data_IF_187673664924
#
_entry.id   IF_187673664924
#
_cell.length_a   1.000
_cell.length_b   1.000
_cell.length_c   1.000
_cell.angle_alpha   90.00
_cell.angle_beta   90.00
_cell.angle_gamma   90.00
#
_symmetry.space_group_name_H-M   'P 1'
#
loop_
_entity.id
_entity.type
_entity.pdbx_description
1 polymer ?
#
# COMPACT_ATOMS: atom_id res chain seq x y z
N UNK A 1 5.53 -38.74 43.70
CA UNK A 1 5.07 -38.09 42.45
C UNK A 1 5.44 -36.70 42.92
N UNK A 2 5.41 -36.15 41.43
CA UNK A 2 6.06 -34.66 41.36
C UNK A 2 4.21 -34.19 41.62
N UNK A 3 4.67 -33.46 41.57
CA UNK A 3 3.10 -32.37 41.21
C UNK A 3 2.92 -31.72 39.75
N UNK A 4 2.00 -32.24 39.15
CA UNK A 4 1.37 -31.91 37.60
C UNK A 4 1.06 -30.65 37.49
N UNK A 5 1.30 -29.82 38.38
CA UNK A 5 0.59 -28.10 38.02
C UNK A 5 1.88 -27.28 37.67
N UNK A 6 1.96 -26.49 36.30
CA UNK A 6 2.43 -25.55 36.03
C UNK A 6 1.98 -24.29 37.01
N UNK A 7 3.68 -23.93 37.39
CA UNK A 7 3.19 -22.14 37.82
C UNK A 7 3.25 -21.21 37.34
N UNK A 8 3.41 -20.07 37.09
CA UNK A 8 3.22 -18.79 36.63
C UNK A 8 4.81 -19.25 35.76
N UNK A 9 4.11 -18.43 34.07
CA UNK A 9 4.81 -18.78 32.78
C UNK A 9 5.20 -20.39 32.27
N UNK A 10 4.48 -21.06 32.80
CA UNK A 10 5.04 -22.74 32.08
C UNK A 10 5.74 -23.78 32.86
N UNK A 11 6.72 -23.13 33.89
CA UNK A 11 7.41 -23.76 34.35
C UNK A 11 6.97 -24.74 35.62
N UNK A 12 7.18 -26.27 35.38
CA UNK A 12 6.28 -27.26 36.43
C UNK A 12 6.92 -27.22 37.59
N UNK A 13 5.86 -27.55 38.30
CA UNK A 13 5.95 -27.30 39.97
C UNK A 13 7.08 -28.53 40.19
N UNK A 14 8.14 -28.00 40.93
CA UNK A 14 9.41 -28.80 42.13
C UNK A 14 9.06 -29.16 42.85
N UNK A 15 7.29 -28.97 43.96
CA UNK A 15 6.97 -30.07 45.04
C UNK A 15 6.71 -30.81 44.94
N UNK A 16 6.27 -31.65 45.24
CA UNK A 16 6.15 -33.25 45.63
C UNK A 16 4.36 -33.21 45.63
N UNK A 17 3.65 -33.94 44.99
CA UNK A 17 2.80 -34.34 44.89
C UNK A 17 2.29 -35.06 46.45
N UNK A 18 0.86 -34.60 46.76
CA UNK A 18 0.79 -35.40 48.66
C UNK A 18 -0.32 -36.93 48.24
N UNK A 19 0.25 -37.71 49.39
CA UNK A 19 -0.31 -39.05 48.77
C UNK A 19 -1.63 -38.93 48.57
N UNK A 20 -1.58 -39.99 47.49
CA UNK A 20 -2.90 -40.01 46.49
C UNK A 20 -3.75 -38.95 45.62
N UNK A 21 -2.89 -37.94 45.32
CA UNK A 21 -3.10 -36.93 44.91
C UNK A 21 -2.24 -36.42 43.46
N UNK A 22 -2.50 -35.73 42.51
CA UNK A 22 -1.86 -35.19 41.25
C UNK A 22 -0.95 -34.12 42.11
N UNK A 23 -1.16 -33.58 42.45
CA UNK A 23 -0.46 -32.12 43.18
C UNK A 23 -0.35 -31.75 44.49
N UNK A 24 0.78 -31.31 44.79
CA UNK A 24 1.17 -30.34 46.22
C UNK A 24 -0.05 -29.68 46.87
N UNK A 25 0.31 -29.87 47.77
CA UNK A 25 -0.77 -29.02 49.19
C UNK A 25 -0.98 -27.41 48.49
N UNK A 26 -0.12 -26.60 47.96
CA UNK A 26 -0.95 -25.16 47.74
C UNK A 26 -1.51 -25.31 46.48
N UNK A 27 -0.89 -26.19 45.38
CA UNK A 27 -1.53 -26.71 44.33
C UNK A 27 -3.30 -27.40 44.43
N UNK A 28 -3.19 -28.26 45.18
CA UNK A 28 -4.14 -28.89 45.39
C UNK A 28 -5.52 -27.81 46.38
N UNK A 29 -5.20 -27.01 47.08
CA UNK A 29 -6.14 -26.41 48.23
C UNK A 29 -6.62 -25.24 47.07
N UNK A 30 -5.69 -24.70 45.95
CA UNK A 30 -6.09 -23.83 44.47
C UNK A 30 -6.83 -24.66 43.84
N UNK A 31 -6.81 -25.24 43.43
CA UNK A 31 -7.84 -26.72 42.49
C UNK A 31 -9.05 -26.05 43.35
N UNK A 32 -9.44 -27.14 44.62
CA UNK A 32 -10.56 -27.28 45.40
C UNK A 32 -11.18 -26.01 45.57
N UNK A 33 -10.50 -24.94 45.66
CA UNK A 33 -10.68 -23.62 45.61
C UNK A 33 -11.83 -23.28 44.49
N UNK A 34 -11.18 -23.92 43.30
CA UNK A 34 -12.00 -23.43 41.62
C UNK A 34 -12.89 -24.44 41.55
N UNK A 35 -12.86 -25.55 41.61
CA UNK A 35 -13.84 -26.59 42.01
C UNK A 35 -15.14 -26.28 42.51
N UNK A 36 -15.21 -25.87 43.74
CA UNK A 36 -16.12 -25.08 44.55
C UNK A 36 -16.49 -23.97 43.89
N UNK A 37 -15.66 -22.86 43.38
CA UNK A 37 -16.34 -22.24 42.96
C UNK A 37 -17.03 -22.44 41.62
N UNK A 38 -16.68 -23.05 41.02
CA UNK A 38 -17.24 -23.51 39.68
C UNK A 38 -18.68 -24.02 40.07
N UNK A 39 -18.84 -24.71 41.22
CA UNK A 39 -19.94 -25.48 41.11
C UNK A 39 -20.08 -27.01 41.00
N UNK A 40 -21.13 -27.90 41.23
CA UNK A 40 -21.10 -29.25 40.59
C UNK A 40 -21.29 -29.37 39.46
N UNK A 41 -20.89 -30.43 38.87
CA UNK A 41 -21.12 -31.36 37.12
C UNK A 41 -22.18 -31.45 37.25
N UNK A 42 -23.07 -31.26 36.26
CA UNK A 42 -24.51 -31.89 36.31
C UNK A 42 -24.44 -32.90 34.88
N UNK A 43 -25.29 -33.90 35.91
CA UNK A 43 -25.37 -34.94 34.75
C UNK A 43 -24.81 -34.85 33.16
N UNK A 44 -24.66 -35.27 32.06
CA UNK A 44 -24.37 -34.99 30.64
C UNK A 44 -24.21 -33.33 30.38
N UNK A 45 -23.86 -32.71 31.60
CA UNK A 45 -23.16 -30.63 31.58
C UNK A 45 -21.53 -31.00 31.17
N UNK A 46 -21.41 -30.08 30.66
CA UNK A 46 -20.40 -29.42 30.11
C UNK A 46 -19.76 -29.28 31.21
N UNK A 47 -17.88 -29.75 31.12
CA UNK A 47 -16.99 -29.83 32.03
C UNK A 47 -16.42 -28.25 32.22
N UNK A 48 -16.99 -27.86 31.07
CA UNK A 48 -15.89 -26.16 30.67
C UNK A 48 -16.59 -25.16 31.45
N UNK A 49 -15.70 -23.99 32.03
CA UNK A 49 -15.83 -23.34 32.76
C UNK A 49 -15.62 -21.65 32.41
N UNK A 50 -16.39 -21.15 32.55
CA UNK A 50 -16.80 -19.91 32.10
C UNK A 50 -15.48 -18.85 32.87
N UNK A 51 -15.97 -17.53 31.90
CA UNK A 51 -15.02 -16.16 32.61
C UNK A 51 -15.14 -15.64 33.79
N UNK A 52 -16.94 -16.21 34.91
CA UNK A 52 -16.90 -15.80 35.78
C UNK A 52 -16.30 -16.79 36.47
N UNK A 53 -15.62 -17.78 36.80
CA UNK A 53 -15.26 -18.97 37.15
C UNK A 53 -16.41 -20.28 37.54
N UNK A 54 -17.25 -19.52 37.28
CA UNK A 54 -18.92 -20.84 37.43
C UNK A 54 -18.56 -21.73 36.15
N UNK A 55 -19.15 -22.93 36.73
CA UNK A 55 -19.55 -24.08 35.63
C UNK A 55 -20.59 -23.89 34.58
N UNK A 56 -19.87 -23.98 33.05
CA UNK A 56 -20.98 -24.11 32.11
C UNK A 56 -22.27 -24.97 31.99
N UNK A 57 -23.14 -24.07 32.01
CA UNK A 57 -24.75 -24.43 31.87
C UNK A 57 -25.04 -25.26 30.85
N UNK A 58 -24.44 -25.53 29.68
CA UNK A 58 -24.93 -26.24 28.54
C UNK A 58 -24.49 -27.63 28.94
N UNK A 59 -25.28 -28.39 27.80
CA UNK A 59 -24.88 -30.11 27.83
C UNK A 59 -23.74 -30.59 27.06
N UNK A 60 -23.13 -31.36 27.50
CA UNK A 60 -22.01 -31.75 26.52
C UNK A 60 -22.44 -32.30 25.62
N UNK A 61 -21.43 -32.47 24.61
CA UNK A 61 -21.67 -33.23 23.13
C UNK A 61 -21.46 -34.89 23.28
N UNK A 62 -22.29 -35.66 22.89
CA UNK A 62 -22.06 -36.78 22.38
C UNK A 62 -20.89 -37.34 22.96
N UNK A 63 -20.16 -38.38 23.47
CA UNK A 63 -18.83 -38.88 23.85
C UNK A 63 -17.95 -37.58 24.61
N UNK A 64 -18.40 -36.76 24.52
CA UNK A 64 -17.73 -35.35 24.86
C UNK A 64 -18.10 -35.34 26.49
N UNK A 65 -16.44 -34.22 27.05
CA UNK A 65 -16.92 -33.79 28.43
C UNK A 65 -17.29 -32.35 28.13
N UNK A 66 -17.42 -31.48 27.07
CA UNK A 66 -17.18 -30.29 26.60
C UNK A 66 -18.73 -30.12 25.74
N UNK A 67 -19.20 -28.72 25.83
CA UNK A 67 -20.40 -28.38 24.88
C UNK A 67 -19.55 -27.91 23.45
N UNK A 68 -20.11 -27.71 22.41
CA UNK A 68 -19.79 -27.09 20.94
C UNK A 68 -18.99 -26.05 21.13
N UNK A 69 -19.00 -24.95 21.71
CA UNK A 69 -18.30 -23.99 22.44
C UNK A 69 -17.00 -24.10 23.53
N UNK A 70 -16.97 -25.16 24.06
CA UNK A 70 -15.52 -25.15 24.67
C UNK A 70 -14.64 -26.09 23.65
N UNK A 71 -15.26 -26.91 23.41
CA UNK A 71 -14.50 -27.41 22.41
C UNK A 71 -13.62 -26.57 21.05
N UNK A 72 -14.19 -25.90 20.80
CA UNK A 72 -14.08 -24.64 19.68
C UNK A 72 -13.23 -23.94 20.65
N UNK A 73 -13.16 -23.14 21.73
CA UNK A 73 -12.12 -22.65 22.45
C UNK A 73 -11.14 -23.76 23.13
N UNK A 74 -11.01 -24.89 23.23
CA UNK A 74 -9.69 -25.43 23.55
C UNK A 74 -9.21 -25.87 22.15
N UNK A 75 -9.57 -26.03 20.86
CA UNK A 75 -9.07 -25.99 19.39
C UNK A 75 -8.73 -25.20 19.00
N UNK A 76 -9.08 -23.84 19.26
CA UNK A 76 -8.55 -22.35 19.02
C UNK A 76 -7.27 -21.93 19.62
N UNK A 77 -7.41 -22.60 21.10
CA UNK A 77 -6.24 -22.19 21.93
C UNK A 77 -5.28 -23.21 21.23
N UNK A 78 -5.26 -24.87 21.18
CA UNK A 78 -4.72 -25.42 20.94
C UNK A 78 -4.24 -25.61 19.02
N UNK A 79 -4.74 -24.50 18.09
CA UNK A 79 -4.59 -24.17 16.79
C UNK A 79 -3.56 -22.63 16.83
N UNK A 80 -3.48 -21.90 17.89
CA UNK A 80 -2.90 -20.88 18.22
C UNK A 80 -1.35 -21.09 18.81
N UNK A 81 -1.52 -22.24 19.58
CA UNK A 81 -0.29 -23.11 20.07
C UNK A 81 0.42 -23.81 18.77
N UNK A 82 -0.17 -24.15 17.84
CA UNK A 82 0.33 -24.86 16.81
C UNK A 82 0.95 -23.57 15.44
N UNK A 83 0.20 -22.74 15.86
CA UNK A 83 0.89 -21.90 14.82
C UNK A 83 2.18 -21.29 15.39
N UNK A 84 2.49 -20.80 16.69
CA UNK A 84 3.07 -20.25 17.53
C UNK A 84 4.42 -21.01 17.16
N UNK A 85 4.47 -22.17 17.59
CA UNK A 85 5.12 -23.39 17.25
C UNK A 85 6.19 -23.52 15.90
N UNK A 86 5.07 -23.09 14.99
CA UNK A 86 5.34 -22.84 13.08
C UNK A 86 6.26 -21.60 13.11
N UNK A 87 5.55 -20.47 13.63
CA UNK A 87 6.14 -18.84 13.74
C UNK A 87 7.47 -19.05 14.48
N UNK A 88 7.57 -19.81 15.55
CA UNK A 88 9.52 -20.05 15.88
C UNK A 88 10.17 -20.53 15.08
N UNK A 89 9.89 -21.62 14.10
CA UNK A 89 10.37 -22.36 13.85
C UNK A 89 10.81 -21.54 12.21
N UNK A 90 9.90 -20.63 11.77
CA UNK A 90 10.52 -20.27 10.85
C UNK A 90 11.14 -18.35 11.23
N UNK A 91 10.92 -18.16 12.14
CA UNK A 91 11.38 -17.06 12.87
C UNK A 91 13.46 -17.22 13.23
N UNK A 92 13.41 -19.13 13.46
CA UNK A 92 14.26 -19.40 13.75
C UNK A 92 15.27 -19.44 12.69
N UNK A 93 14.54 -20.31 11.55
CA UNK A 93 15.36 -20.60 10.14
C UNK A 93 15.73 -19.38 8.98
N UNK A 94 14.81 -18.46 9.50
CA UNK A 94 15.08 -17.34 8.21
C UNK A 94 16.30 -16.26 9.08
N UNK A 95 16.21 -16.13 10.66
CA UNK A 95 17.20 -15.36 10.99
C UNK A 95 18.27 -16.44 11.16
N UNK A 96 18.76 -17.49 11.08
CA UNK A 96 19.79 -18.18 10.77
C UNK A 96 20.65 -17.79 9.47
N UNK A 97 19.73 -17.97 8.35
CA UNK A 97 20.21 -17.69 7.03
C UNK A 97 20.48 -16.58 6.87
N UNK A 98 19.69 -15.42 7.70
CA UNK A 98 20.48 -13.27 6.89
C UNK A 98 21.91 -13.78 7.81
N UNK A 99 21.70 -14.47 9.15
CA UNK A 99 23.16 -14.37 10.16
C UNK A 99 24.36 -14.53 9.27
N UNK A 100 24.20 -16.22 9.07
CA UNK A 100 25.03 -16.77 8.49
C UNK A 100 25.60 -15.87 6.90
N UNK A 101 24.56 -15.09 6.20
CA UNK A 101 25.27 -14.75 4.76
C UNK A 101 25.47 -13.11 5.08
N UNK A 102 25.86 -13.13 6.65
CA UNK A 102 26.06 -11.37 7.09
C UNK A 102 25.52 -10.49 6.82
N UNK A 103 24.13 -10.80 6.41
CA UNK A 103 23.35 -9.78 6.01
C UNK A 103 23.31 -8.23 7.04
N UNK A 104 23.71 -7.34 6.76
CA UNK A 104 23.44 -6.24 7.53
C UNK A 104 22.03 -5.44 8.18
N UNK A 105 21.87 -5.72 9.13
CA UNK A 105 20.68 -5.82 9.98
C UNK A 105 19.54 -4.93 9.40
N UNK A 106 20.13 -3.61 9.14
CA UNK A 106 19.16 -2.39 7.66
C UNK A 106 18.54 -3.15 7.03
N UNK A 107 19.29 -3.70 6.55
CA UNK A 107 19.26 -4.45 4.80
C UNK A 107 17.64 -5.50 5.44
N UNK A 108 18.21 -6.47 6.08
CA UNK A 108 17.48 -7.46 6.53
C UNK A 108 16.04 -6.77 6.82
N UNK A 109 15.79 -6.12 7.95
CA UNK A 109 14.65 -5.35 7.88
C UNK A 109 14.02 -4.67 7.14
N UNK A 110 14.25 -4.14 6.04
CA UNK A 110 13.85 -3.54 4.69
C UNK A 110 13.10 -4.77 3.90
N UNK A 111 14.05 -6.72 3.73
CA UNK A 111 13.42 -7.22 2.99
C UNK A 111 12.42 -8.05 4.00
N UNK A 112 12.77 -8.20 5.33
CA UNK A 112 11.34 -8.82 6.48
C UNK A 112 10.24 -7.54 6.23
N UNK A 113 10.35 -6.42 6.14
CA UNK A 113 9.61 -5.41 5.20
C UNK A 113 8.48 -5.86 4.20
N UNK A 114 9.60 -6.21 3.54
CA UNK A 114 8.91 -5.78 2.06
C UNK A 114 7.78 -7.05 2.01
N UNK A 115 8.70 -8.20 2.43
CA UNK A 115 7.98 -10.18 2.77
C UNK A 115 6.39 -9.85 3.45
N UNK A 116 6.36 -8.94 4.76
CA UNK A 116 5.53 -8.53 5.19
C UNK A 116 4.33 -8.02 4.91
N UNK A 117 4.70 -6.34 3.71
CA UNK A 117 3.68 -5.85 2.91
C UNK A 117 3.29 -6.77 2.00
N UNK A 118 3.68 -7.67 1.53
CA UNK A 118 3.63 -8.60 0.75
C UNK A 118 1.88 -9.59 0.98
N UNK A 119 1.95 -9.54 2.66
CA UNK A 119 1.53 -10.68 3.36
C UNK A 119 1.51 -11.82 3.12
N UNK A 120 3.27 -12.27 2.89
CA UNK A 120 3.57 -13.46 2.90
C UNK A 120 4.50 -14.05 3.97
N UNK A 121 4.41 -13.08 5.19
CA UNK A 121 4.96 -12.74 6.54
C UNK A 121 3.54 -12.12 7.63
N UNK A 122 3.29 -13.48 8.42
CA UNK A 122 2.86 -13.30 10.01
C UNK A 122 3.47 -11.62 10.64
N UNK A 123 2.87 -10.89 10.86
CA UNK A 123 3.53 -9.42 11.74
C UNK A 123 4.47 -10.01 12.64
N UNK A 124 4.24 -11.16 13.60
CA UNK A 124 5.49 -11.77 14.73
C UNK A 124 6.24 -12.17 14.00
N UNK A 125 6.16 -13.06 12.75
CA UNK A 125 7.67 -13.69 12.51
C UNK A 125 8.32 -12.62 12.08
N UNK A 126 7.61 -11.46 11.29
CA UNK A 126 8.51 -10.01 10.78
C UNK A 126 9.21 -9.13 11.74
N UNK A 127 8.73 -9.23 12.55
CA UNK A 127 8.89 -8.51 13.97
C UNK A 127 10.15 -9.30 14.54
N UNK A 128 10.00 -10.53 14.66
CA UNK A 128 11.08 -11.20 15.58
C UNK A 128 12.48 -11.70 14.92
N UNK A 129 12.09 -11.50 13.21
CA UNK A 129 13.28 -12.27 12.40
C UNK A 129 14.00 -10.89 12.34
N UNK A 130 13.96 -9.82 12.56
CA UNK A 130 14.42 -8.80 12.29
C UNK A 130 15.02 -8.60 13.69
N UNK A 131 14.50 -8.63 14.62
CA UNK A 131 15.08 -8.19 16.03
C UNK A 131 16.03 -9.31 16.44
N UNK A 132 15.95 -10.57 16.20
CA UNK A 132 16.85 -11.63 15.86
C UNK A 132 18.19 -10.80 15.58
N UNK A 133 18.38 -11.00 14.14
CA UNK A 133 19.42 -10.35 13.17
C UNK A 133 20.27 -9.15 13.68
N UNK A 134 18.98 -8.18 14.32
CA UNK A 134 19.08 -6.81 15.01
C UNK A 134 20.69 -7.29 15.95
N UNK A 135 19.81 -7.49 17.16
CA UNK A 135 20.75 -8.09 17.88
C UNK A 135 21.68 -8.75 18.22
N UNK A 136 21.59 -9.88 16.82
CA UNK A 136 23.18 -10.97 16.55
C UNK A 136 24.65 -9.94 16.47
N UNK A 137 23.74 -8.43 15.95
CA UNK A 137 24.82 -7.35 14.91
C UNK A 137 25.15 -6.36 16.24
N UNK A 138 24.33 -6.90 17.14
CA UNK A 138 24.87 -5.48 18.57
C UNK A 138 24.25 -4.32 18.60
N UNK A 139 22.91 -4.47 17.30
CA UNK A 139 21.40 -2.79 17.39
C UNK A 139 21.02 -3.48 19.05
N UNK A 140 20.47 -2.08 19.70
CA UNK A 140 19.76 -2.20 20.77
C UNK A 140 18.18 -1.93 19.76
N UNK A 141 17.20 -2.26 20.53
CA UNK A 141 15.56 -2.24 20.36
C UNK A 141 15.47 -0.84 20.01
N UNK A 142 15.87 0.23 20.69
CA UNK A 142 15.71 1.56 20.52
C UNK A 142 16.67 2.22 18.87
N UNK A 143 17.87 1.41 18.33
CA UNK A 143 17.82 1.48 17.32
C UNK A 143 17.03 0.87 15.98
N UNK A 144 16.53 -0.38 16.43
CA UNK A 144 15.70 -1.15 15.72
C UNK A 144 14.33 -0.28 15.28
N UNK A 145 13.97 0.35 16.17
CA UNK A 145 12.04 1.02 16.23
C UNK A 145 12.43 2.23 15.57
N UNK A 146 13.52 2.62 15.57
CA UNK A 146 14.08 4.25 14.78
C UNK A 146 14.52 4.20 13.55
N UNK A 147 14.87 2.97 13.44
CA UNK A 147 15.23 2.36 11.99
C UNK A 147 13.50 2.25 11.05
N UNK A 148 13.09 0.99 12.23
CA UNK A 148 11.88 0.66 11.28
C UNK A 148 10.64 2.01 11.55
N UNK A 149 10.51 2.72 12.33
CA UNK A 149 9.64 4.22 11.97
C UNK A 149 10.29 4.60 10.72
N UNK A 150 11.72 5.01 10.61
CA UNK A 150 12.22 5.86 9.24
C UNK A 150 11.60 5.11 7.94
N UNK A 151 11.84 3.82 8.00
CA UNK A 151 11.33 2.79 6.79
C UNK A 151 10.06 2.25 6.70
N UNK A 152 9.34 1.84 7.74
CA UNK A 152 7.74 1.94 8.24
C UNK A 152 7.06 2.88 6.44
N UNK A 153 7.27 4.20 6.72
CA UNK A 153 6.67 4.85 6.23
C UNK A 153 7.39 5.29 4.65
N UNK A 154 8.59 4.70 4.06
CA UNK A 154 9.24 4.65 3.15
C UNK A 154 8.52 3.52 2.06
N UNK A 155 7.80 3.99 0.79
CA UNK A 155 7.19 3.39 0.06
C UNK A 155 7.78 2.12 -0.55
N UNK A 156 7.37 1.10 -0.66
CA UNK A 156 8.24 -0.36 -0.84
C UNK A 156 8.31 -0.14 -2.55
N UNK A 157 9.68 -0.81 -2.95
CA UNK A 157 10.21 -1.43 -4.03
C UNK A 157 8.78 -1.66 -4.67
N UNK A 158 8.33 -1.19 -6.21
CA UNK A 158 7.43 -1.58 -6.72
C UNK A 158 6.63 -3.20 -6.80
N UNK A 159 4.96 -2.89 -6.08
CA UNK A 159 3.91 -4.38 -6.60
C UNK A 159 4.44 -5.24 -7.61
N UNK A 160 4.71 -6.26 -7.11
CA UNK A 160 4.51 -7.22 -8.26
C UNK A 160 3.21 -7.80 -7.41
N UNK A 161 1.51 -7.17 -8.04
CA UNK A 161 0.51 -7.66 -7.94
C UNK A 161 0.31 -8.77 -8.84
N UNK A 162 -0.64 -9.85 -8.52
CA UNK A 162 -1.33 -10.62 -8.93
C UNK A 162 -1.60 -10.75 -10.31
N UNK A 163 -0.97 -11.72 -11.27
CA UNK A 163 -1.54 -11.74 -12.48
C UNK A 163 -2.93 -11.68 -13.01
N UNK A 164 -3.44 -10.30 -13.13
CA UNK A 164 -4.39 -9.84 -14.41
C UNK A 164 -3.55 -10.28 -15.25
N UNK A 165 -3.94 -10.65 -16.31
CA UNK A 165 -2.98 -10.56 -17.89
C UNK A 165 -3.07 -9.89 -18.42
N UNK A 166 -1.81 -8.75 -19.09
CA UNK A 166 -1.78 -7.45 -19.62
C UNK A 166 -2.68 -6.80 -20.65
N UNK A 167 -3.83 -8.27 -21.10
CA UNK A 167 -4.76 -7.92 -21.72
C UNK A 167 -5.87 -7.38 -21.10
N UNK A 168 -6.03 -8.19 -19.75
CA UNK A 168 -7.03 -7.53 -19.07
C UNK A 168 -6.77 -5.98 -18.45
N UNK A 169 -5.84 -5.54 -18.05
CA UNK A 169 -4.92 -4.01 -17.94
C UNK A 169 -5.49 -3.37 -19.03
N UNK A 170 -5.19 -3.74 -20.21
CA UNK A 170 -5.18 -3.12 -21.41
C UNK A 170 -6.79 -2.77 -21.99
N UNK A 171 -7.69 -3.31 -21.31
CA UNK A 171 -8.80 -3.47 -21.75
C UNK A 171 -9.68 -2.60 -20.70
N UNK A 172 -9.08 -1.99 -19.62
CA UNK A 172 -9.60 -1.55 -18.48
C UNK A 172 -9.51 0.01 -18.84
N UNK A 173 -10.65 0.62 -18.84
CA UNK A 173 -11.69 1.74 -19.82
C UNK A 173 -10.50 2.96 -18.54
N UNK A 174 -10.51 2.46 -17.02
CA UNK A 174 -9.62 3.06 -16.22
C UNK A 174 -8.52 3.57 -16.07
N UNK A 175 -7.68 2.54 -17.31
CA UNK A 175 -6.47 2.44 -17.52
C UNK A 175 -5.47 3.75 -17.85
N UNK A 176 -4.81 4.57 -17.47
CA UNK A 176 -3.87 5.39 -17.62
C UNK A 176 -2.56 5.12 -18.77
N UNK A 177 -2.46 4.24 -18.62
CA UNK A 177 -1.36 3.06 -20.02
C UNK A 177 -2.35 2.97 -21.02
N UNK A 178 -3.02 3.81 -21.83
CA UNK A 178 -3.45 3.55 -23.22
C UNK A 178 -2.57 4.53 -23.98
N UNK A 179 -2.83 4.43 -25.33
CA UNK A 179 -1.82 5.14 -26.21
C UNK A 179 -1.90 6.50 -26.82
N UNK A 180 -3.50 6.76 -26.11
CA UNK A 180 -4.31 8.19 -26.22
C UNK A 180 -3.25 9.73 -25.53
N UNK A 181 -3.48 8.42 -23.67
CA UNK A 181 -2.72 9.06 -22.74
C UNK A 181 -1.37 9.31 -22.66
N UNK A 182 -0.82 8.40 -23.31
CA UNK A 182 0.44 8.65 -23.85
C UNK A 182 0.96 9.54 -24.69
N UNK A 183 0.58 9.64 -25.62
CA UNK A 183 0.36 10.24 -26.98
C UNK A 183 0.12 11.99 -26.68
N UNK A 184 -0.60 12.15 -25.64
CA UNK A 184 -0.90 13.65 -25.30
C UNK A 184 0.33 13.88 -24.18
N UNK A 185 0.73 13.00 -23.37
CA UNK A 185 1.69 13.17 -22.08
C UNK A 185 2.99 13.24 -23.09
N UNK A 186 2.89 12.79 -24.04
CA UNK A 186 4.49 12.88 -25.07
C UNK A 186 4.20 14.81 -25.17
N UNK A 187 3.21 14.96 -25.89
CA UNK A 187 3.33 16.89 -26.42
C UNK A 187 3.15 17.88 -25.47
N UNK A 188 2.48 17.06 -23.95
CA UNK A 188 3.02 18.35 -22.81
C UNK A 188 4.29 17.81 -22.11
N UNK A 189 5.05 16.88 -22.48
CA UNK A 189 6.08 16.76 -22.36
C UNK A 189 7.23 17.84 -22.94
N UNK A 190 7.09 17.33 -24.07
CA UNK A 190 8.07 18.25 -25.10
C UNK A 190 7.81 19.98 -25.26
N UNK A 191 6.58 19.49 -24.95
CA UNK A 191 6.25 21.45 -24.93
C UNK A 191 7.04 21.95 -23.42
N UNK A 192 6.38 21.11 -22.45
CA UNK A 192 7.17 22.01 -20.91
C UNK A 192 8.83 21.79 -21.38
N UNK A 193 9.41 20.70 -21.85
CA UNK A 193 11.23 20.70 -22.12
C UNK A 193 11.43 21.52 -22.58
N UNK A 194 10.79 22.79 -23.77
CA UNK A 194 11.07 23.57 -24.76
C UNK A 194 11.13 24.97 -23.38
N UNK A 195 10.88 24.89 -22.13
CA UNK A 195 11.38 26.07 -21.45
C UNK A 195 13.32 26.07 -21.03
N UNK A 196 13.06 27.39 -20.82
CA UNK A 196 14.83 27.47 -20.29
C UNK A 196 15.06 27.38 -19.45
N UNK A 197 15.88 26.77 -18.31
CA UNK A 197 16.19 26.76 -17.06
C UNK A 197 17.04 27.29 -16.71
N UNK A 198 16.83 28.26 -15.57
CA UNK A 198 18.20 29.22 -15.33
C UNK A 198 19.15 28.17 -14.63
N UNK A 199 19.98 28.61 -15.16
CA UNK A 199 21.54 27.65 -14.52
C UNK A 199 21.43 27.52 -13.06
N UNK A 200 21.17 29.17 -12.25
CA UNK A 200 21.10 28.89 -10.93
C UNK A 200 19.99 28.22 -10.03
N UNK A 201 19.23 27.55 -10.81
CA UNK A 201 18.01 27.24 -10.45
C UNK A 201 18.39 26.02 -9.49
N UNK A 202 17.80 25.86 -8.63
CA UNK A 202 18.11 25.01 -7.53
C UNK A 202 16.49 24.37 -6.99
N UNK A 203 16.10 23.62 -8.54
CA UNK A 203 14.33 23.24 -8.18
C UNK A 203 13.91 22.81 -7.03
N UNK A 204 14.93 21.69 -6.43
CA UNK A 204 14.20 20.64 -4.75
C UNK A 204 14.43 21.52 -3.95
N UNK A 205 15.41 22.42 -3.61
CA UNK A 205 15.03 23.63 -2.61
C UNK A 205 14.32 24.37 -2.76
N UNK A 206 13.92 25.27 -3.89
CA UNK A 206 12.93 26.27 -4.03
C UNK A 206 11.70 25.47 -3.92
N UNK A 207 11.40 24.32 -4.24
CA UNK A 207 10.04 23.84 -4.14
C UNK A 207 10.14 23.44 -2.60
N UNK A 208 11.08 23.21 -1.80
CA UNK A 208 10.89 22.60 -0.33
C UNK A 208 10.63 24.27 0.36
N UNK A 209 11.19 25.27 0.18
CA UNK A 209 10.62 26.80 0.46
C UNK A 209 9.54 26.63 0.23
N UNK A 210 9.37 27.10 -1.20
CA UNK A 210 8.05 27.75 -1.17
C UNK A 210 6.78 27.04 -1.00
N UNK A 211 6.98 25.83 -1.23
CA UNK A 211 5.63 24.46 -0.78
C UNK A 211 5.64 24.56 0.98
N UNK A 212 6.30 25.11 1.69
CA UNK A 212 6.29 25.34 2.94
C UNK A 212 5.69 26.25 3.47
N UNK A 213 6.24 27.43 2.69
CA UNK A 213 5.67 28.58 3.12
C UNK A 213 4.70 29.02 2.39
N UNK A 214 3.66 28.24 1.35
CA UNK A 214 2.78 28.90 0.56
C UNK A 214 1.41 27.95 0.72
N UNK A 215 1.57 26.37 1.16
CA UNK A 215 1.07 25.33 0.85
C UNK A 215 0.60 24.92 2.45
N UNK A 216 -0.72 24.64 2.25
CA UNK A 216 -1.71 24.10 3.22
C UNK A 216 -1.20 22.64 4.00
N UNK A 217 -0.14 22.77 4.16
CA UNK A 217 0.43 21.59 5.28
C UNK A 217 -0.86 20.75 6.33
N UNK A 218 -0.99 19.90 6.25
CA UNK A 218 -1.64 18.90 6.98
C UNK A 218 -1.52 18.35 7.71
N UNK A 219 -0.03 17.87 7.73
CA UNK A 219 1.20 17.21 8.52
C UNK A 219 2.56 17.13 8.25
N UNK A 220 3.12 17.94 9.16
CA UNK A 220 5.17 17.91 8.62
C UNK A 220 5.27 16.97 7.93
N UNK A 221 5.01 15.25 8.41
CA UNK A 221 4.94 13.95 8.14
C UNK A 221 4.44 13.99 6.68
N UNK A 222 3.21 13.98 6.38
CA UNK A 222 3.12 13.99 4.90
C UNK A 222 3.69 15.07 3.92
N UNK A 223 4.22 16.41 4.48
CA UNK A 223 4.71 17.29 3.40
C UNK A 223 6.17 16.56 3.60
N UNK A 224 6.95 16.15 4.62
CA UNK A 224 8.53 15.58 4.48
C UNK A 224 7.83 13.86 3.53
N UNK A 225 7.42 13.30 3.57
CA UNK A 225 6.91 12.31 2.90
C UNK A 225 6.97 12.35 1.38
N UNK A 226 6.21 13.39 0.95
CA UNK A 226 6.07 14.28 -0.78
C UNK A 226 7.75 14.77 -1.11
N UNK A 227 8.30 15.71 -0.33
CA UNK A 227 9.57 16.35 -0.78
C UNK A 227 10.52 14.97 -0.99
N UNK A 228 10.63 14.28 -0.19
CA UNK A 228 11.03 12.76 -0.28
C UNK A 228 11.02 11.86 -1.56
N UNK A 229 9.95 11.59 -1.79
CA UNK A 229 9.03 10.97 -2.67
C UNK A 229 9.86 12.26 -4.32
N UNK A 230 9.51 13.26 -4.52
CA UNK A 230 10.01 14.04 -5.32
C UNK A 230 11.50 13.99 -5.83
N UNK A 231 12.40 14.03 -4.41
CA UNK A 231 13.94 13.75 -4.37
C UNK A 231 14.30 12.43 -4.92
N UNK A 232 13.49 11.26 -4.88
CA UNK A 232 13.79 9.82 -4.98
C UNK A 232 13.45 9.54 -6.60
N UNK A 233 12.57 10.10 -7.08
CA UNK A 233 12.38 10.49 -8.67
C UNK A 233 13.07 11.24 -9.26
N UNK A 234 13.46 12.57 -8.72
CA UNK A 234 14.26 13.47 -9.57
C UNK A 234 16.01 13.04 -9.32
N UNK A 235 16.46 12.03 -8.62
CA UNK A 235 17.58 11.23 -8.69
C UNK A 235 17.81 10.00 -9.67
N UNK A 236 16.40 9.53 -10.26
CA UNK A 236 15.85 8.18 -11.01
C UNK A 236 16.47 8.52 -12.40
N UNK A 237 17.71 7.94 -12.97
CA UNK A 237 18.28 8.05 -14.28
C UNK A 237 17.32 7.32 -15.29
N UNK A 238 15.48 6.59 -14.79
CA UNK A 238 15.38 6.06 -15.82
C UNK A 238 13.45 6.50 -15.69
N UNK A 239 13.13 7.02 -16.35
CA UNK A 239 11.39 7.03 -16.32
C UNK A 239 10.58 6.19 -17.75
N UNK A 240 11.24 6.66 -18.62
CA UNK A 240 10.51 6.03 -20.17
C UNK A 240 11.91 5.11 -20.86
N UNK A 241 12.79 6.44 -21.00
CA UNK A 241 14.69 5.75 -21.54
C UNK A 241 15.65 5.96 -20.37
N UNK A 242 16.33 4.96 -20.43
CA UNK A 242 17.30 4.67 -19.55
C UNK A 242 18.42 5.76 -19.92
N UNK A 243 18.86 6.49 -18.59
CA UNK A 243 19.71 7.44 -18.35
C UNK A 243 19.00 8.75 -18.87
N UNK A 244 17.52 9.12 -19.27
CA UNK A 244 17.04 10.16 -19.63
C UNK A 244 16.88 11.14 -18.56
N UNK A 245 17.11 10.85 -17.24
CA UNK A 245 16.29 11.58 -16.32
C UNK A 245 15.45 12.38 -16.52
N UNK A 246 14.01 11.67 -16.94
CA UNK A 246 13.10 12.74 -17.76
C UNK A 246 11.81 13.52 -16.53
N UNK A 247 11.83 12.60 -15.34
CA UNK A 247 11.39 13.27 -14.11
C UNK A 247 12.02 14.59 -13.85
N UNK A 248 13.41 14.67 -13.57
CA UNK A 248 13.92 15.91 -13.11
C UNK A 248 13.76 16.74 -13.95
N UNK A 249 13.97 16.59 -15.35
CA UNK A 249 14.07 17.61 -16.20
C UNK A 249 12.75 18.48 -16.48
N UNK A 250 11.34 17.87 -16.18
CA UNK A 250 10.49 17.97 -15.98
C UNK A 250 10.14 18.84 -15.18
N UNK A 251 10.53 18.68 -13.92
CA UNK A 251 10.31 19.32 -12.27
C UNK A 251 11.29 20.35 -12.64
N UNK A 252 12.21 20.53 -13.46
CA UNK A 252 13.40 21.57 -13.47
C UNK A 252 12.30 22.33 -13.98
N UNK A 253 12.31 22.06 -15.90
CA UNK A 253 11.10 23.03 -16.51
C UNK A 253 9.82 23.55 -15.95
N UNK A 254 9.04 22.43 -15.13
CA UNK A 254 8.14 22.86 -14.41
C UNK A 254 8.28 24.10 -13.35
N UNK A 255 9.25 24.51 -12.70
CA UNK A 255 9.76 25.30 -11.59
C UNK A 255 10.54 26.62 -12.03
N UNK A 256 11.10 26.81 -12.98
CA UNK A 256 11.30 27.42 -14.50
C UNK A 256 10.17 28.50 -14.85
N UNK A 257 9.33 27.60 -15.46
CA UNK A 257 7.80 27.96 -16.13
C UNK A 257 7.14 28.61 -14.76
N UNK A 258 7.20 27.88 -13.67
CA UNK A 258 6.26 28.70 -12.20
C UNK A 258 6.65 29.89 -12.06
N UNK A 259 8.06 30.30 -11.83
CA UNK A 259 8.88 31.26 -11.36
C UNK A 259 8.31 32.35 -12.35
N UNK A 260 8.45 32.33 -13.74
CA UNK A 260 7.64 33.49 -14.97
C UNK A 260 6.61 33.78 -15.07
N UNK A 261 5.82 32.76 -14.30
CA UNK A 261 4.12 32.83 -14.29
C UNK A 261 3.74 33.90 -13.71
N UNK A 262 2.44 34.59 -14.21
CA UNK A 262 1.82 35.71 -12.90
C UNK A 262 0.89 35.01 -11.66
N UNK A 263 0.73 33.87 -12.13
CA UNK A 263 0.16 32.49 -11.47
C UNK A 263 1.07 31.93 -10.41
N UNK A 264 2.05 32.33 -10.27
CA UNK A 264 3.28 31.85 -9.65
C UNK A 264 2.71 31.05 -8.12
N UNK A 265 1.93 31.61 -7.03
CA UNK A 265 1.64 31.55 -6.06
C UNK A 265 0.77 29.92 -5.84
N UNK A 266 -0.57 30.45 -6.90
CA UNK A 266 -1.55 29.55 -7.35
C UNK A 266 -0.60 28.10 -8.28
N UNK A 267 0.27 27.95 -8.87
CA UNK A 267 0.68 26.69 -9.36
C UNK A 267 1.66 26.34 -8.51
N UNK A 268 2.22 26.57 -7.53
CA UNK A 268 3.25 26.31 -6.59
C UNK A 268 2.18 25.53 -5.03
N UNK A 269 1.09 25.98 -5.21
CA UNK A 269 0.05 24.93 -4.50
C UNK A 269 -0.13 23.76 -5.42
N UNK A 270 -0.14 24.15 -6.54
CA UNK A 270 -0.84 23.16 -7.48
C UNK A 270 0.04 22.10 -7.08
N UNK A 271 1.28 22.46 -7.56
CA UNK A 271 2.40 21.23 -7.71
C UNK A 271 2.66 20.19 -6.71
N UNK A 272 2.29 21.13 -5.24
CA UNK A 272 2.17 20.52 -4.12
C UNK A 272 1.42 19.25 -4.18
N UNK A 273 0.02 19.97 -4.14
CA UNK A 273 -0.95 19.30 -4.45
C UNK A 273 -0.71 17.83 -5.39
N UNK A 274 -0.41 17.82 -6.60
CA UNK A 274 -0.17 17.04 -7.59
C UNK A 274 1.06 15.76 -7.22
N UNK A 275 1.98 16.84 -6.48
CA UNK A 275 2.85 15.44 -5.85
C UNK A 275 2.40 14.79 -5.02
N UNK A 276 1.33 15.54 -3.89
CA UNK A 276 1.11 14.53 -2.71
C UNK A 276 -0.03 13.28 -3.18
N UNK A 277 -0.87 14.19 -4.44
CA UNK A 277 -1.49 13.06 -5.00
C UNK A 277 -0.82 11.64 -5.68
N UNK A 278 0.50 12.05 -6.32
CA UNK A 278 1.18 11.11 -6.89
C UNK A 278 1.68 9.78 -6.09
N UNK A 279 1.87 10.25 -4.44
CA UNK A 279 2.29 9.12 -3.44
C UNK A 279 2.39 8.18 -3.75
N UNK A 280 3.18 7.03 -4.32
CA UNK A 280 2.75 5.77 -4.58
C UNK A 280 2.57 5.25 -5.72
N UNK A 281 2.53 6.39 -7.03
CA UNK A 281 2.30 5.92 -8.04
C UNK A 281 3.69 5.12 -9.30
N UNK A 282 3.32 4.78 -10.42
CA UNK A 282 4.60 4.64 -11.14
C UNK A 282 4.92 5.69 -11.82
N UNK A 283 6.26 5.37 -12.65
CA UNK A 283 6.35 7.26 -13.40
C UNK A 283 6.17 7.99 -13.87
N UNK A 284 5.11 6.83 -14.78
CA UNK A 284 3.61 7.83 -15.93
C UNK A 284 3.43 8.58 -14.77
N UNK A 285 2.68 7.86 -13.96
CA UNK A 285 2.11 8.70 -13.11
C UNK A 285 2.73 10.10 -12.56
N UNK A 286 3.01 9.89 -12.23
CA UNK A 286 4.36 11.04 -11.71
C UNK A 286 4.15 11.97 -12.55
N UNK A 287 4.74 11.24 -14.14
CA UNK A 287 4.69 12.78 -14.99
C UNK A 287 3.60 13.55 -15.41
N UNK A 288 2.52 12.63 -15.27
CA UNK A 288 1.25 13.24 -15.74
C UNK A 288 0.65 14.09 -14.48
N UNK A 289 0.70 13.77 -13.34
CA UNK A 289 0.28 14.72 -12.58
C UNK A 289 1.21 15.63 -12.80
N UNK A 290 2.70 15.56 -12.57
CA UNK A 290 3.48 17.06 -12.86
C UNK A 290 2.74 17.81 -14.17
N UNK A 291 2.41 17.51 -15.07
CA UNK A 291 2.33 17.98 -16.21
C UNK A 291 0.37 18.84 -16.03
N UNK A 292 0.11 18.09 -14.97
CA UNK A 292 -1.39 18.49 -14.94
C UNK A 292 -1.26 19.69 -13.95
N UNK A 293 0.09 20.21 -13.29
CA UNK A 293 -0.17 21.66 -13.02
C UNK A 293 -0.35 22.91 -13.37
N UNK A 294 -0.53 22.63 -14.53
CA UNK A 294 -0.64 23.91 -15.88
C UNK A 294 -2.08 24.01 -16.47
N UNK A 295 -2.28 22.57 -16.17
CA UNK A 295 -4.00 22.63 -16.82
C UNK A 295 -5.01 23.68 -16.15
N UNK A 296 -5.36 24.26 -17.05
CA UNK A 296 -6.49 25.68 -16.52
C UNK A 296 -6.03 26.75 -16.14
N UNK A 297 -4.41 27.23 -16.04
CA UNK A 297 -3.41 28.22 -16.30
C UNK A 297 -2.55 28.60 -18.09
N UNK A 298 -2.35 27.10 -18.62
CA UNK A 298 -1.68 27.31 -19.58
C UNK A 298 -2.81 26.80 -20.25
N UNK A 299 -3.98 26.95 -21.65
CA UNK A 299 -4.14 26.25 -22.31
C UNK A 299 -3.73 25.64 -23.12
N UNK A 300 -2.08 25.76 -23.40
CA UNK A 300 -1.78 24.52 -24.08
C UNK A 300 -1.25 23.49 -23.94
N UNK A 301 -1.13 23.60 -22.03
CA UNK A 301 -2.10 21.96 -21.22
C UNK A 301 -3.60 21.54 -21.14
N UNK A 302 -3.65 20.78 -21.16
CA UNK A 302 -5.03 20.25 -21.41
C UNK A 302 -5.09 19.08 -20.90
N UNK A 303 -6.02 18.32 -20.22
CA UNK A 303 -6.34 17.36 -19.18
C UNK A 303 -6.57 16.29 -20.43
N UNK A 304 -5.93 14.74 -20.33
CA UNK A 304 -6.32 13.66 -20.99
C UNK A 304 -7.91 13.43 -21.07
N UNK A 305 -8.59 13.81 -22.24
CA UNK A 305 -9.62 13.68 -22.67
C UNK A 305 -9.84 12.10 -23.39
N UNK A 306 -10.91 10.97 -22.75
CA UNK A 306 -11.00 10.20 -23.13
C UNK A 306 -11.30 10.34 -24.75
N UNK A 307 -11.27 9.64 -25.31
CA UNK A 307 -11.12 9.05 -26.94
C UNK A 307 -13.04 9.43 -27.33
N UNK A 308 -13.79 8.74 -26.43
CA UNK A 308 -15.37 9.40 -26.37
C UNK A 308 -15.54 10.78 -25.75
N UNK A 309 -14.83 11.17 -24.91
CA UNK A 309 -15.40 12.77 -24.75
C UNK A 309 -14.58 13.36 -25.66
N UNK A 310 -13.21 13.25 -25.90
CA UNK A 310 -12.86 13.87 -27.24
C UNK A 310 -13.85 13.85 -28.49
N UNK A 311 -14.28 12.76 -29.10
CA UNK A 311 -15.35 12.37 -29.95
C UNK A 311 -16.77 13.15 -29.55
N UNK A 312 -17.29 12.99 -28.37
CA UNK A 312 -18.13 14.02 -28.28
C UNK A 312 -17.96 15.74 -28.35
N UNK A 313 -17.43 15.61 -27.96
CA UNK A 313 -16.49 17.81 -28.03
C UNK A 313 -16.80 18.09 -29.37
N UNK A 314 -15.84 16.79 -30.27
CA UNK A 314 -15.90 17.38 -32.07
C UNK A 314 -17.16 17.26 -32.32
N UNK A 315 -17.96 16.48 -32.25
CA UNK A 315 -19.19 16.07 -32.95
C UNK A 315 -20.26 17.33 -32.65
N UNK A 316 -19.72 18.04 -31.41
CA UNK A 316 -20.72 18.71 -30.83
C UNK A 316 -20.50 19.93 -31.68
N UNK A 317 -18.97 20.42 -31.84
CA UNK A 317 -18.57 21.33 -32.61
C UNK A 317 -18.77 21.30 -34.21
N UNK A 318 -18.35 20.02 -35.00
CA UNK A 318 -19.13 19.80 -36.08
C UNK A 318 -20.73 20.39 -36.28
N UNK A 319 -21.32 19.89 -35.59
CA UNK A 319 -23.18 20.26 -35.49
C UNK A 319 -23.61 21.74 -35.76
N UNK A 320 -22.51 22.66 -35.12
CA UNK A 320 -22.41 23.84 -34.83
C UNK A 320 -21.67 24.74 -35.69
N UNK A 321 -21.28 23.89 -37.08
CA UNK A 321 -20.46 24.30 -38.13
C UNK A 321 -21.80 24.59 -39.40
N UNK A 322 -21.60 25.56 -40.36
CA UNK A 322 -22.32 25.95 -41.55
C UNK A 322 -21.84 24.94 -42.64
N UNK A 323 -22.19 23.77 -42.73
CA UNK A 323 -21.87 22.58 -43.71
C UNK A 323 -23.01 21.84 -43.82
N UNK A 324 -22.93 21.39 -45.16
CA UNK A 324 -23.86 20.28 -45.64
C UNK A 324 -23.90 19.19 -44.93
N UNK A 325 -24.93 18.77 -45.02
CA UNK A 325 -24.61 16.93 -43.73
C UNK A 325 -23.84 16.25 -44.75
N UNK A 326 -23.60 15.68 -45.96
CA UNK A 326 -22.67 15.20 -46.74
C UNK A 326 -21.04 15.72 -46.19
N UNK A 327 -20.87 16.54 -45.95
CA UNK A 327 -19.52 17.35 -45.97
C UNK A 327 -19.32 17.14 -44.37
N UNK A 328 -20.22 17.16 -43.24
CA UNK A 328 -20.18 16.57 -41.98
C UNK A 328 -19.96 15.74 -41.54
N UNK A 329 -20.86 14.34 -42.57
CA UNK A 329 -20.30 13.42 -42.46
C UNK A 329 -18.41 12.67 -43.11
N UNK A 330 -18.07 13.35 -43.76
CA UNK A 330 -16.82 12.78 -44.60
C UNK A 330 -15.91 13.15 -43.25
N UNK A 331 -16.14 14.96 -42.77
CA UNK A 331 -15.36 14.98 -41.66
C UNK A 331 -15.34 14.58 -40.48
N UNK A 332 -16.80 13.89 -40.16
CA UNK A 332 -17.35 12.72 -38.77
C UNK A 332 -16.02 11.47 -38.99
N UNK A 333 -16.37 11.22 -39.92
CA UNK A 333 -14.99 9.97 -39.94
C UNK A 333 -14.14 9.99 -40.58
N UNK A 334 -13.27 11.28 -40.62
CA UNK A 334 -12.11 11.50 -40.15
C UNK A 334 -11.64 12.00 -38.67
N UNK A 335 -12.58 12.30 -38.15
CA UNK A 335 -12.53 12.33 -36.39
C UNK A 335 -12.39 10.89 -35.60
N UNK A 336 -13.41 10.17 -36.61
CA UNK A 336 -13.70 8.80 -35.63
C UNK A 336 -12.11 7.91 -36.06
N UNK A 337 -11.66 8.13 -37.45
CA UNK A 337 -10.25 7.66 -38.35
C UNK A 337 -9.19 7.94 -37.19
N UNK A 338 -9.34 8.84 -36.54
CA UNK A 338 -8.05 10.09 -36.08
C UNK A 338 -8.26 9.63 -34.51
N UNK A 339 -9.24 9.30 -33.89
CA UNK A 339 -9.65 8.74 -32.62
C UNK A 339 -9.39 7.19 -32.26
N UNK A 340 -9.55 6.62 -33.43
CA UNK A 340 -9.33 5.03 -33.40
C UNK A 340 -10.38 4.42 -33.32
N UNK A 341 -11.53 5.19 -33.36
CA UNK A 341 -12.76 4.39 -33.07
C UNK A 341 -13.41 2.93 -33.89
N UNK A 342 -13.88 2.05 -33.59
CA UNK A 342 -14.39 0.98 -34.00
C UNK A 342 -15.29 1.20 -35.37
N UNK A 343 -15.09 0.53 -36.64
CA UNK A 343 -15.57 0.95 -38.08
C UNK A 343 -17.05 0.59 -37.48
N UNK A 344 -17.68 -0.46 -36.61
CA UNK A 344 -19.09 -0.95 -36.26
C UNK A 344 -19.77 0.28 -35.85
N UNK A 345 -18.68 1.00 -34.88
CA UNK A 345 -19.26 1.92 -34.12
C UNK A 345 -20.02 3.58 -34.98
N UNK A 346 -19.37 3.78 -36.04
CA UNK A 346 -19.33 5.09 -36.90
C UNK A 346 -20.77 5.26 -37.26
N UNK A 347 -21.58 4.61 -37.41
CA UNK A 347 -22.83 4.33 -38.06
C UNK A 347 -23.72 5.40 -36.77
N UNK A 348 -23.55 4.53 -35.82
CA UNK A 348 -23.93 5.77 -34.49
C UNK A 348 -23.53 7.57 -34.74
N UNK A 349 -22.86 7.66 -34.68
CA UNK A 349 -22.75 8.71 -34.35
C UNK A 349 -22.50 9.68 -35.51
N UNK A 350 -22.67 9.16 -36.87
CA UNK A 350 -22.83 9.63 -38.27
C UNK A 350 -24.45 9.48 -39.00
N UNK A 351 -25.39 8.70 -38.21
CA UNK A 351 -26.65 9.16 -38.55
C UNK A 351 -27.32 10.37 -37.93
N UNK A 352 -26.65 11.07 -36.78
CA UNK A 352 -27.52 11.98 -36.39
C UNK A 352 -27.11 13.47 -37.33
N UNK A 353 -26.22 13.43 -38.47
CA UNK A 353 -26.49 14.61 -39.28
C UNK A 353 -27.39 14.17 -40.46
N UNK A 354 -27.56 13.06 -40.85
CA UNK A 354 -28.42 12.78 -42.48
C UNK A 354 -29.87 12.75 -41.81
N UNK A 355 -30.68 12.22 -40.61
CA UNK A 355 -31.80 13.03 -39.96
C UNK A 355 -31.95 14.42 -40.13
#
# INVERSE_FOLDING_TARGET
MKCVSVITRGTPCNKEALEGKERCKRHQAAFDKKEEKAGPIREGGCHGIKADGKRCDIFALEGSMLCRKHTAMIDATRRAAERKVQEDAEIAERSKVLIRDAVPWRIALQMVLHEWRQNTLGPRVFWQTALQVAKHQGATTQEIDTYYDGIRFMIPLPFQGGKRGLADLAKDPQNIHTAEVSSQTEKMTELLLSEPIPPEQNTLKTLFIKCIKLCKITTMKKFLTTMDDMNTWYEKPWCIKENDFLYKRLLDASVAKIETSEHKIALYKRIYEEAVESLGMCCQGHLSRLLNVFVGFDDAFKTPISAREALQDEMATLSTMDMSPDEMVLVAKTILQRLAIPTEEWSQWTQAFVE
#
